data_IF_597473088620
#
_entry.id   IF_597473088620
#
_cell.length_a   1.000
_cell.length_b   1.000
_cell.length_c   1.000
_cell.angle_alpha   90.00
_cell.angle_beta   90.00
_cell.angle_gamma   90.00
#
_symmetry.space_group_name_H-M   'P 1'
#
loop_
_entity.id
_entity.type
_entity.pdbx_description
1 polymer ?
#
# COMPACT_ATOMS: atom_id res chain seq x y z
N UNK A 1 22.07 -6.44 1.76
CA UNK A 1 20.57 -7.11 1.54
C UNK A 1 20.33 -8.30 1.04
N UNK A 2 19.30 -9.13 1.20
CA UNK A 2 19.17 -10.17 0.30
C UNK A 2 17.62 -9.59 -0.36
N UNK A 3 17.41 -9.90 -1.75
CA UNK A 3 16.10 -9.58 -2.02
C UNK A 3 15.61 -10.96 -2.76
N UNK A 4 14.03 -11.19 -2.69
CA UNK A 4 13.30 -12.24 -2.95
C UNK A 4 12.54 -12.01 -3.83
N UNK A 5 11.91 -11.98 -4.94
CA UNK A 5 10.76 -12.10 -5.62
C UNK A 5 9.60 -12.91 -5.21
N UNK A 6 8.51 -12.64 -4.19
CA UNK A 6 7.63 -13.45 -3.89
C UNK A 6 6.44 -12.59 -4.31
N UNK A 7 5.09 -14.00 -3.83
CA UNK A 7 3.81 -13.12 -3.83
C UNK A 7 2.94 -13.32 -2.73
N UNK A 8 1.77 -13.20 -3.27
CA UNK A 8 1.02 -13.78 -1.79
C UNK A 8 -0.98 -13.77 -2.83
N UNK A 9 -1.55 -13.95 -1.68
CA UNK A 9 -2.95 -13.81 -2.43
C UNK A 9 -3.53 -12.76 -1.69
N UNK A 10 -4.74 -12.17 -2.33
CA UNK A 10 -5.36 -11.02 -1.61
C UNK A 10 -6.80 -11.08 -2.37
N UNK A 11 -7.72 -12.07 -1.22
CA UNK A 11 -9.19 -12.00 -2.02
C UNK A 11 -9.04 -13.02 -3.42
N UNK A 12 -8.41 -13.56 -3.73
CA UNK A 12 -8.15 -14.67 -5.16
C UNK A 12 -7.45 -13.59 -5.91
N UNK A 13 -7.14 -12.43 -5.84
CA UNK A 13 -5.96 -11.89 -6.99
C UNK A 13 -4.35 -12.28 -6.43
N UNK A 14 -3.64 -12.44 -7.17
CA UNK A 14 -2.41 -12.52 -7.20
C UNK A 14 -1.33 -11.15 -6.94
N UNK A 15 -1.00 -10.91 -5.87
CA UNK A 15 0.07 -10.19 -4.89
C UNK A 15 1.21 -9.85 -5.81
N UNK A 16 2.03 -9.05 -6.76
CA UNK A 16 3.36 -9.73 -7.00
C UNK A 16 4.27 -8.82 -5.62
N UNK A 17 5.31 -9.40 -5.13
CA UNK A 17 5.97 -8.21 -4.20
C UNK A 17 7.68 -8.72 -4.13
N UNK A 18 8.29 -7.86 -3.43
CA UNK A 18 9.59 -7.98 -2.81
C UNK A 18 9.89 -8.43 -1.80
N UNK A 19 10.29 -9.10 -1.20
CA UNK A 19 10.91 -9.05 0.07
C UNK A 19 12.18 -9.06 0.27
N UNK A 20 12.72 -7.94 1.07
CA UNK A 20 14.25 -7.58 1.63
C UNK A 20 14.51 -8.47 2.72
N UNK A 21 15.56 -9.12 2.90
CA UNK A 21 16.02 -9.45 4.03
C UNK A 21 17.51 -9.07 4.27
N UNK A 22 17.52 -8.37 5.66
CA UNK A 22 19.15 -8.19 6.32
C UNK A 22 20.24 -9.42 5.73
N UNK A 23 21.39 -8.61 5.77
CA UNK A 23 22.46 -10.06 5.32
C UNK A 23 22.59 -10.45 6.73
N UNK A 24 23.00 -11.87 6.57
CA UNK A 24 23.51 -12.85 7.06
C UNK A 24 22.11 -13.80 7.71
N UNK A 25 22.49 -14.77 8.76
CA UNK A 25 21.30 -15.13 9.55
C UNK A 25 20.79 -14.86 11.12
N UNK A 26 19.76 -14.64 11.07
CA UNK A 26 19.35 -13.74 11.95
C UNK A 26 19.43 -15.18 13.68
N UNK A 27 19.19 -14.68 14.79
CA UNK A 27 19.47 -15.52 15.82
C UNK A 27 18.49 -15.98 16.24
N UNK A 28 17.40 -15.69 15.33
CA UNK A 28 16.25 -16.13 15.04
C UNK A 28 15.21 -15.62 14.15
N UNK A 29 14.10 -14.83 14.22
CA UNK A 29 13.52 -14.58 13.11
C UNK A 29 13.86 -12.85 12.98
N UNK A 30 13.44 -12.13 11.55
CA UNK A 30 13.71 -10.40 11.81
C UNK A 30 11.89 -9.69 11.95
N UNK A 31 12.37 -9.21 12.72
CA UNK A 31 11.35 -7.81 13.08
C UNK A 31 11.11 -7.56 10.84
N UNK A 32 9.86 -7.43 11.02
CA UNK A 32 9.49 -6.48 9.58
C UNK A 32 8.85 -5.37 9.69
N UNK A 33 8.89 -5.11 8.17
CA UNK A 33 8.12 -3.71 8.06
C UNK A 33 7.03 -3.80 6.72
N UNK A 34 5.72 -4.29 6.76
CA UNK A 34 5.21 -4.38 5.82
C UNK A 34 5.25 -2.81 5.08
N UNK A 35 5.64 -2.41 3.62
CA UNK A 35 5.21 -1.23 2.86
C UNK A 35 4.35 -1.03 1.50
N UNK A 36 3.21 -0.27 1.91
CA UNK A 36 2.19 0.16 0.92
C UNK A 36 2.60 1.35 0.28
N UNK A 37 3.12 1.51 -1.15
CA UNK A 37 3.83 2.34 -2.09
C UNK A 37 2.77 3.30 -1.76
N UNK A 38 3.08 4.76 -2.30
CA UNK A 38 2.02 5.72 -2.76
C UNK A 38 1.70 5.82 -4.08
N UNK A 39 0.14 6.30 -4.62
CA UNK A 39 0.04 6.51 -5.99
C UNK A 39 0.75 5.57 -7.35
N UNK A 40 1.76 6.25 -7.39
CA UNK A 40 2.27 6.18 -8.98
C UNK A 40 3.33 5.25 -8.25
N UNK A 41 3.47 4.54 -7.22
CA UNK A 41 4.41 3.89 -6.80
C UNK A 41 4.19 2.05 -7.02
N UNK A 42 5.22 1.74 -7.64
CA UNK A 42 5.55 0.32 -8.01
C UNK A 42 6.81 -0.34 -7.10
N UNK A 43 6.76 -1.78 -6.38
CA UNK A 43 7.10 -2.31 -5.69
C UNK A 43 8.47 -1.79 -5.95
N UNK A 44 8.96 -1.87 -7.60
CA UNK A 44 10.69 -1.75 -7.73
C UNK A 44 11.07 -0.48 -8.37
N UNK A 45 10.09 0.54 -7.51
CA UNK A 45 10.06 1.92 -7.68
C UNK A 45 11.54 2.12 -6.74
N UNK A 46 12.46 2.45 -7.69
CA UNK A 46 13.95 3.28 -7.20
C UNK A 46 13.92 4.05 -5.57
N UNK A 47 12.92 5.21 -5.82
CA UNK A 47 12.84 5.97 -4.76
C UNK A 47 12.79 4.94 -2.94
N UNK A 48 12.22 4.30 -2.93
CA UNK A 48 12.31 3.48 -1.80
C UNK A 48 13.58 2.34 -1.16
N UNK A 49 14.58 2.41 -2.17
CA UNK A 49 15.64 1.31 -2.32
C UNK A 49 16.55 1.93 -0.76
N UNK A 50 16.69 3.72 -0.70
CA UNK A 50 17.69 4.06 0.12
C UNK A 50 16.78 3.71 1.60
N UNK A 51 15.57 3.49 1.69
CA UNK A 51 14.75 3.30 2.92
C UNK A 51 14.84 1.64 3.34
N UNK A 52 14.80 1.08 2.14
CA UNK A 52 14.60 -0.71 2.46
C UNK A 52 16.19 -0.77 3.12
N UNK A 53 17.54 -0.38 2.65
CA UNK A 53 18.71 -0.75 2.96
C UNK A 53 19.17 0.33 4.14
N UNK A 54 18.68 0.95 4.61
CA UNK A 54 18.47 1.55 5.97
C UNK A 54 17.84 0.57 6.97
N UNK A 55 16.98 0.07 6.78
CA UNK A 55 15.76 -0.66 7.71
C UNK A 55 16.50 -2.00 7.53
N UNK A 56 16.71 -2.98 6.40
CA UNK A 56 17.71 -4.32 6.34
C UNK A 56 18.99 -3.67 7.63
N UNK A 57 19.70 -2.68 7.14
CA UNK A 57 20.72 -2.48 8.15
C UNK A 57 21.04 -2.66 9.46
N UNK A 58 19.65 -2.07 9.81
CA UNK A 58 19.19 -1.52 10.94
C UNK A 58 18.58 -3.47 11.52
N UNK A 59 18.29 -4.39 10.40
CA UNK A 59 18.15 -5.74 10.85
C UNK A 59 16.28 -5.85 10.94
N UNK A 60 15.81 -4.93 10.23
CA UNK A 60 14.17 -5.26 9.81
C UNK A 60 14.39 -5.85 8.48
N UNK A 61 13.64 -7.22 8.61
CA UNK A 61 12.80 -7.69 6.85
C UNK A 61 12.14 -6.37 5.95
N UNK A 62 11.99 -6.26 5.07
CA UNK A 62 10.83 -5.05 4.28
C UNK A 62 10.11 -6.01 3.51
N UNK A 63 8.69 -5.92 3.17
CA UNK A 63 8.08 -6.21 2.31
C UNK A 63 7.08 -5.47 1.14
N UNK A 64 7.58 -5.17 0.22
CA UNK A 64 6.87 -4.16 -0.53
C UNK A 64 6.25 -4.65 -1.92
N UNK A 65 5.03 -4.29 -1.98
CA UNK A 65 4.13 -4.95 -3.12
C UNK A 65 3.71 -4.15 -4.42
N UNK A 66 2.91 -4.65 -5.02
CA UNK A 66 2.19 -3.34 -5.98
C UNK A 66 0.98 -3.73 -5.50
N UNK A 67 -0.33 -2.73 -5.22
CA UNK A 67 -1.45 -3.09 -4.94
C UNK A 67 -1.92 -3.70 -6.22
N UNK A 68 -3.40 -4.65 -6.18
CA UNK A 68 -3.98 -4.92 -6.66
C UNK A 68 -4.47 -4.30 -8.12
N UNK A 69 -4.30 -4.24 -9.42
CA UNK A 69 -4.73 -3.46 -10.37
C UNK A 69 -3.29 -2.96 -10.83
N UNK A 70 -2.24 -2.82 -10.21
CA UNK A 70 -0.75 -2.14 -10.46
C UNK A 70 0.38 -3.05 -10.74
N UNK A 71 1.06 -2.56 -11.04
CA UNK A 71 2.52 -3.26 -11.43
C UNK A 71 2.53 -4.13 -12.17
N UNK A 72 2.84 -5.53 -11.12
CA UNK A 72 2.76 -6.86 -11.75
C UNK A 72 2.00 -7.87 -11.03
N UNK A 73 0.57 -6.93 -10.31
CA UNK A 73 -0.20 -7.65 -9.82
C UNK A 73 -1.40 -7.51 -10.75
N UNK A 74 -2.68 -9.02 -10.77
CA UNK A 74 -3.62 -8.97 -10.92
C UNK A 74 -4.75 -7.88 -10.39
N UNK A 75 -6.18 -8.31 -10.92
CA UNK A 75 -7.13 -7.25 -10.74
C UNK A 75 -7.14 -6.06 -11.58
N UNK A 76 -8.09 -5.48 -11.63
CA UNK A 76 -8.76 -4.68 -12.34
C UNK A 76 -8.00 -3.46 -12.60
N UNK A 77 -7.15 -3.06 -13.77
CA UNK A 77 -6.11 -2.03 -13.78
C UNK A 77 -6.77 -0.40 -13.55
N UNK A 78 -5.85 0.31 -12.56
CA UNK A 78 -6.27 1.76 -12.55
C UNK A 78 -7.19 1.91 -11.59
N UNK A 79 -8.04 0.78 -10.80
CA UNK A 79 -8.77 0.83 -10.10
C UNK A 79 -7.98 1.32 -8.29
N UNK A 80 -8.10 2.82 -7.99
CA UNK A 80 -8.04 3.08 -6.31
C UNK A 80 -8.74 3.35 -5.80
N UNK A 81 -8.60 2.43 -4.85
CA UNK A 81 -9.73 2.08 -3.80
C UNK A 81 -9.24 2.02 -2.40
N UNK A 82 -9.39 2.80 -1.30
CA UNK A 82 -8.91 2.56 -0.39
C UNK A 82 -9.06 1.45 0.60
N UNK A 83 -10.22 0.92 0.75
CA UNK A 83 -10.78 -0.45 1.12
C UNK A 83 -10.00 -1.13 0.47
N UNK A 84 -10.02 -1.72 -0.80
CA UNK A 84 -9.21 -2.70 -1.37
C UNK A 84 -7.49 -2.61 -1.21
N UNK A 85 -6.97 -1.01 -1.44
CA UNK A 85 -5.67 -1.28 -0.43
C UNK A 85 -5.13 -1.86 1.01
N UNK A 86 -5.85 -1.24 1.33
CA UNK A 86 -6.15 -1.50 3.06
C UNK A 86 -6.06 -3.16 3.14
N UNK A 87 -7.06 -4.11 2.68
CA UNK A 87 -7.17 -5.37 2.22
C UNK A 87 -5.69 -6.12 1.59
N UNK A 88 -5.63 -5.19 0.79
CA UNK A 88 -3.93 -5.94 0.11
C UNK A 88 -2.54 -6.06 1.11
N UNK A 89 -2.75 -4.64 1.60
CA UNK A 89 -2.10 -4.55 3.24
C UNK A 89 -2.40 -5.38 4.27
N UNK A 90 -3.60 -5.84 4.51
CA UNK A 90 -3.79 -6.75 5.89
C UNK A 90 -3.19 -8.07 5.73
N UNK A 91 -3.46 -8.43 4.30
CA UNK A 91 -3.04 -9.94 3.50
C UNK A 91 -1.77 -9.80 3.27
N UNK A 92 -1.17 -8.72 3.42
CA UNK A 92 0.63 -8.80 3.33
C UNK A 92 1.30 -9.11 4.66
N UNK A 93 0.63 -8.44 5.81
CA UNK A 93 1.08 -8.81 7.07
C UNK A 93 0.56 -9.94 7.35
N UNK A 94 -0.47 -10.41 6.50
CA UNK A 94 -1.27 -12.23 6.74
C UNK A 94 0.24 -13.23 6.34
N UNK A 95 0.77 -12.86 5.14
CA UNK A 95 1.75 -13.47 4.25
C UNK A 95 2.89 -12.98 5.29
N UNK A 96 3.29 -12.38 5.55
CA UNK A 96 4.38 -12.29 6.75
C UNK A 96 4.62 -12.81 8.07
N UNK A 97 3.41 -13.18 8.77
CA UNK A 97 2.89 -14.03 9.73
C UNK A 97 3.21 -15.54 9.20
N UNK A 98 3.24 -16.11 7.67
CA UNK A 98 3.59 -17.55 7.28
C UNK A 98 5.00 -17.53 7.27
N UNK A 99 6.16 -16.40 7.33
CA UNK A 99 7.45 -17.13 6.95
C UNK A 99 8.18 -16.96 8.35
N UNK A 100 9.29 -18.26 8.48
CA UNK A 100 9.63 -18.43 9.19
C UNK A 100 10.90 -18.19 9.91
N UNK A 101 11.66 -16.80 8.59
CA UNK A 101 12.45 -15.92 8.74
C UNK A 101 11.90 -14.69 8.80
N UNK A 102 10.77 -14.52 9.37
CA UNK A 102 10.15 -13.29 10.13
C UNK A 102 8.88 -13.42 11.21
N UNK A 103 10.11 -12.42 12.42
CA UNK A 103 8.94 -12.12 13.51
C UNK A 103 7.15 -12.19 13.44
N UNK A 104 6.47 -12.45 13.52
CA UNK A 104 5.60 -12.30 13.22
C UNK A 104 4.74 -11.57 14.57
N UNK A 105 5.36 -11.21 15.79
CA UNK A 105 5.02 -10.40 17.02
C UNK A 105 5.37 -9.24 16.81
N UNK A 106 6.71 -8.96 15.65
CA UNK A 106 7.37 -7.63 15.46
C UNK A 106 6.89 -7.04 14.37
N UNK A 107 5.88 -6.39 13.48
CA UNK A 107 5.63 -6.58 12.21
C UNK A 107 4.76 -4.22 12.51
N UNK A 108 5.55 -3.96 11.74
CA UNK A 108 5.67 -3.01 11.80
C UNK A 108 4.93 -2.37 10.18
N UNK A 109 4.48 -1.14 9.82
CA UNK A 109 3.67 -0.73 8.45
C UNK A 109 4.44 0.85 8.34
N UNK A 110 4.99 0.87 7.22
CA UNK A 110 5.81 1.85 6.37
C UNK A 110 4.87 2.29 5.39
N UNK A 111 4.28 3.70 4.95
CA UNK A 111 3.95 3.71 4.13
C UNK A 111 3.79 5.82 4.06
N UNK A 112 4.46 5.59 2.08
CA UNK A 112 5.25 6.91 1.75
C UNK A 112 4.18 7.14 0.71
N UNK A 113 4.00 8.60 0.60
CA UNK A 113 2.81 9.18 -0.81
C UNK A 113 1.62 9.08 0.03
N UNK A 114 1.05 10.14 -0.77
CA UNK A 114 -0.71 10.04 -0.56
C UNK A 114 -1.70 8.86 -0.30
N UNK A 115 -1.48 7.90 -0.70
CA UNK A 115 -2.49 6.92 -0.57
C UNK A 115 -1.42 6.11 0.55
N UNK A 116 -0.64 5.60 0.06
CA UNK A 116 0.81 5.19 1.65
C UNK A 116 0.43 5.42 2.34
N UNK A 117 0.88 6.69 2.65
CA UNK A 117 0.88 6.88 4.10
C UNK A 117 -0.80 7.08 4.87
N UNK A 118 -1.94 7.30 3.98
CA UNK A 118 -2.70 7.15 4.48
C UNK A 118 -2.99 5.95 5.03
N UNK A 119 -3.03 4.88 3.92
CA UNK A 119 -2.75 3.31 4.16
C UNK A 119 -2.64 2.61 5.50
N UNK A 120 -1.14 3.39 5.59
CA UNK A 120 -0.55 3.14 7.07
C UNK A 120 -1.37 3.23 8.40
N UNK A 121 -2.06 4.88 7.86
CA UNK A 121 -2.39 4.78 9.48
C UNK A 121 -3.73 3.85 9.44
N UNK A 122 -4.30 3.81 8.57
CA UNK A 122 -6.00 2.60 8.39
C UNK A 122 -5.26 1.55 9.05
N UNK A 123 -4.03 0.67 8.27
CA UNK A 123 -3.75 -0.29 8.80
C UNK A 123 -3.19 -0.55 10.44
N UNK A 124 -2.71 0.58 11.17
CA UNK A 124 -2.53 0.44 12.61
C UNK A 124 -3.47 0.61 13.26
N UNK A 125 -4.94 1.67 12.61
CA UNK A 125 -5.77 1.52 13.43
C UNK A 125 -6.76 0.07 13.51
N UNK A 126 -6.45 -0.49 12.15
CA UNK A 126 -7.38 -1.68 12.16
C UNK A 126 -6.78 -3.17 12.73
N UNK A 127 -5.32 -3.25 12.69
CA UNK A 127 -4.67 -4.37 12.99
C UNK A 127 -3.78 -4.49 13.83
N UNK A 128 -4.47 -5.15 14.66
CA UNK A 128 -3.66 -5.13 16.48
C UNK A 128 -2.25 -5.81 16.26
N UNK A 129 -2.12 -6.50 14.73
CA UNK A 129 -0.71 -6.97 14.67
C UNK A 129 0.62 -5.86 14.20
N UNK A 130 0.41 -4.73 14.10
CA UNK A 130 1.09 -3.83 13.87
C UNK A 130 1.55 -3.22 15.05
N UNK A 131 2.56 -3.22 15.06
CA UNK A 131 3.32 -2.58 16.37
C UNK A 131 3.90 -1.34 16.38
N UNK A 132 3.65 -0.62 15.03
CA UNK A 132 4.67 0.81 14.99
C UNK A 132 4.20 0.97 13.36
N UNK A 133 3.86 2.03 13.05
CA UNK A 133 3.16 2.83 11.92
C UNK A 133 4.25 3.89 12.05
N UNK A 134 4.54 4.02 10.33
CA UNK A 134 5.12 5.37 9.84
C UNK A 134 4.27 5.66 8.31
N UNK A 135 4.18 6.74 8.99
CA UNK A 135 3.30 7.89 7.27
C UNK A 135 4.09 8.73 7.25
N UNK A 136 4.11 8.55 6.17
CA UNK A 136 5.17 9.93 5.02
C UNK A 136 4.10 10.33 3.94
N UNK A 137 4.23 11.71 4.22
CA UNK A 137 3.52 12.77 3.86
C UNK A 137 1.40 12.57 3.61
N UNK A 138 0.85 11.72 3.76
CA UNK A 138 -0.35 11.39 4.17
C UNK A 138 -1.47 11.91 3.30
N UNK A 139 -2.32 11.71 2.14
CA UNK A 139 -3.45 12.63 2.28
C UNK A 139 -4.48 11.82 3.29
N UNK A 140 -4.74 13.08 4.08
CA UNK A 140 -5.90 12.44 5.34
C UNK A 140 -7.04 12.88 4.80
N UNK A 141 -7.70 13.82 4.15
CA UNK A 141 -8.78 13.91 3.48
C UNK A 141 -8.30 13.76 2.25
N UNK A 142 -9.69 13.27 1.35
CA UNK A 142 -9.01 12.85 -0.27
C UNK A 142 -10.15 14.37 -0.91
N UNK A 143 -11.12 14.84 -0.12
CA UNK A 143 -11.86 15.53 -0.59
C UNK A 143 -11.37 17.15 -0.79
N UNK A 144 -10.49 17.34 0.71
CA UNK A 144 -10.02 18.89 0.75
C UNK A 144 -8.67 19.14 0.39
N UNK A 145 -8.19 17.87 -0.23
CA UNK A 145 -6.68 17.37 -1.14
C UNK A 145 -7.32 17.80 -2.82
N UNK A 146 -8.25 16.99 -3.06
CA UNK A 146 -8.78 17.32 -4.36
C UNK A 146 -9.55 18.75 -5.03
N UNK A 147 -9.98 19.54 -3.96
CA UNK A 147 -10.43 20.67 -4.00
C UNK A 147 -9.34 21.51 -4.21
N UNK A 148 -8.34 21.94 -2.87
CA UNK A 148 -7.25 22.86 -3.16
C UNK A 148 -6.42 22.57 -4.16
N UNK A 149 -6.66 21.27 -4.92
CA UNK A 149 -5.93 21.32 -6.41
C UNK A 149 -6.29 21.74 -7.34
N UNK A 150 -7.90 22.51 -7.51
CA UNK A 150 -8.76 23.15 -8.29
C UNK A 150 -8.85 24.62 -7.71
N UNK A 151 -9.24 25.01 -9.28
CA UNK A 151 -10.04 26.33 -8.67
C UNK A 151 -11.52 26.64 -8.33
N UNK A 152 -11.94 27.51 -7.78
CA UNK A 152 -13.78 27.04 -7.27
C UNK A 152 -14.61 27.15 -8.34
N UNK A 153 -14.52 27.41 -9.89
CA UNK A 153 -14.64 27.30 -10.57
C UNK A 153 -15.14 25.74 -11.07
N UNK A 154 -13.78 25.31 -11.10
CA UNK A 154 -13.47 24.19 -11.44
C UNK A 154 -13.71 23.12 -10.73
N UNK A 155 -13.71 23.28 -9.50
CA UNK A 155 -14.37 22.72 -8.34
C UNK A 155 -15.86 22.01 -8.46
N UNK A 156 -16.63 23.23 -8.77
CA UNK A 156 -17.96 23.04 -9.28
C UNK A 156 -18.15 22.10 -10.32
N UNK A 157 -17.91 23.00 -10.99
CA UNK A 157 -17.64 21.85 -12.36
C UNK A 157 -17.41 20.36 -11.90
N UNK A 158 -16.21 19.98 -11.65
CA UNK A 158 -15.75 18.81 -11.02
C UNK A 158 -17.15 18.01 -10.21
N UNK A 159 -17.63 18.83 -9.03
CA UNK A 159 -18.86 17.93 -8.48
C UNK A 159 -20.11 17.46 -9.39
N UNK A 160 -20.38 18.64 -10.23
CA UNK A 160 -21.35 18.45 -11.42
C UNK A 160 -20.99 17.25 -12.04
N UNK A 161 -19.98 17.13 -12.56
CA UNK A 161 -19.58 15.36 -13.23
C UNK A 161 -19.51 14.36 -12.36
N UNK A 162 -19.33 14.62 -11.05
CA UNK A 162 -19.16 13.26 -10.12
C UNK A 162 -20.49 12.91 -10.03
N UNK A 163 -21.63 13.69 -9.72
CA UNK A 163 -23.06 13.91 -9.72
C UNK A 163 -23.73 13.28 -10.87
N UNK A 164 -23.24 13.55 -12.40
CA UNK A 164 -24.01 12.97 -13.55
C UNK A 164 -23.03 12.06 -13.73
N UNK A 165 -21.78 11.30 -13.79
CA UNK A 165 -21.31 10.22 -13.40
C UNK A 165 -21.69 8.87 -12.61
N UNK A 166 -22.27 9.48 -11.10
CA UNK A 166 -22.49 8.23 -10.15
C UNK A 166 -24.48 7.96 -10.49
N UNK A 167 -25.21 9.14 -11.24
CA UNK A 167 -26.08 8.59 -11.76
C UNK A 167 -26.54 7.98 -13.17
N UNK A 168 -25.20 8.20 -13.92
CA UNK A 168 -24.90 7.42 -15.36
C UNK A 168 -24.43 5.61 -15.41
N UNK A 169 -23.86 5.89 -13.37
CA UNK A 169 -23.75 4.46 -13.31
C UNK A 169 -24.72 3.44 -12.70
N UNK A 170 -25.99 4.07 -11.97
CA UNK A 170 -26.77 3.52 -11.80
C UNK A 170 -27.39 2.89 -12.56
N UNK A 171 -27.83 3.90 -13.68
CA UNK A 171 -28.74 3.51 -14.79
C UNK A 171 -28.28 2.69 -15.82
N UNK A 172 -26.79 3.06 -16.28
CA UNK A 172 -25.93 2.03 -17.13
C UNK A 172 -25.74 0.99 -16.65
N UNK A 173 -25.20 0.90 -15.44
CA UNK A 173 -23.80 0.09 -14.77
C UNK A 173 -22.74 0.39 -15.13
N UNK A 174 -22.13 1.49 -15.98
CA UNK A 174 -21.14 2.09 -16.75
C UNK A 174 -21.18 3.62 -15.99
N UNK A 175 -19.34 4.11 -16.02
CA UNK A 175 -19.27 5.03 -15.21
C UNK A 175 -18.12 5.48 -16.24
N UNK A 176 -17.93 6.97 -16.47
CA UNK A 176 -16.71 7.63 -16.60
C UNK A 176 -15.66 7.70 -15.83
N UNK A 177 -14.53 6.95 -16.48
CA UNK A 177 -13.28 6.51 -15.90
C UNK A 177 -12.28 7.10 -16.62
#
# INVERSE_FOLDING_TARGET
MKEEEVSFFSEGERISAILRLPDGSPPGSWPAIVQGPGWLGLKDAKLYLPYHEALTAAGYSVLIFDYRGFGESEGDRGVILPQLQLEDLTNAVTYLTTREDVDADNIGVFGSGGTGGGNAILLAASDDRIRVAVSQVPVADGEDWLHRMRREYEWQEFLDRLENDRRERVVTGTGEM
#
